data_IF_665113255829
#
_entry.id   IF_665113255829
#
_cell.length_a   1.000
_cell.length_b   1.000
_cell.length_c   1.000
_cell.angle_alpha   90.00
_cell.angle_beta   90.00
_cell.angle_gamma   90.00
#
_symmetry.space_group_name_H-M   'P 1'
#
loop_
_entity.id
_entity.type
_entity.pdbx_description
1 polymer ?
#
# COMPACT_ATOMS: atom_id res chain seq x y z
N UNK A 1 -10.34 -46.20 -0.41
CA UNK A 1 -11.37 -46.03 -1.13
C UNK A 1 -12.64 -45.78 0.10
N UNK A 2 -12.87 -44.90 -0.07
CA UNK A 2 -14.32 -44.13 0.92
C UNK A 2 -14.31 -42.65 0.69
N UNK A 3 -15.32 -42.61 -0.09
CA UNK A 3 -15.20 -41.09 -0.74
C UNK A 3 -16.22 -39.89 0.32
N UNK A 4 -16.21 -39.02 0.76
CA UNK A 4 -16.27 -38.24 0.76
C UNK A 4 -17.86 -37.11 -0.01
N UNK A 5 -19.11 -36.52 0.34
CA UNK A 5 -19.82 -35.76 -0.61
C UNK A 5 -19.89 -34.70 -0.73
N UNK A 6 -19.78 -34.12 -1.72
CA UNK A 6 -19.23 -32.58 -1.90
C UNK A 6 -20.94 -32.13 -2.17
N UNK A 7 -21.39 -31.22 -1.12
CA UNK A 7 -22.73 -30.41 -1.17
C UNK A 7 -22.75 -28.96 -1.58
N UNK A 8 -22.78 -28.85 -2.82
CA UNK A 8 -22.65 -27.38 -3.51
C UNK A 8 -23.55 -26.98 -3.29
N UNK A 9 -24.39 -25.75 -2.44
CA UNK A 9 -25.80 -24.64 -2.42
C UNK A 9 -25.48 -23.70 -2.98
N UNK A 10 -26.01 -23.54 -4.52
CA UNK A 10 -26.04 -21.91 -4.90
C UNK A 10 -26.76 -21.33 -4.12
N UNK A 11 -26.91 -19.92 -3.97
CA UNK A 11 -27.85 -18.46 -3.65
C UNK A 11 -28.51 -18.26 -4.77
N UNK A 12 -29.95 -17.53 -4.72
CA UNK A 12 -30.37 -17.40 -5.71
C UNK A 12 -30.30 -15.88 -6.24
N UNK A 13 -30.96 -15.72 -7.52
CA UNK A 13 -30.77 -14.42 -8.01
C UNK A 13 -32.08 -13.46 -7.39
N UNK A 14 -31.42 -11.99 -7.04
CA UNK A 14 -32.44 -10.77 -6.99
C UNK A 14 -32.58 -10.33 -8.05
N UNK A 15 -33.98 -9.93 -8.69
CA UNK A 15 -34.23 -8.96 -9.21
C UNK A 15 -34.03 -7.64 -9.48
N UNK A 16 -33.89 -7.34 -10.16
CA UNK A 16 -33.99 -5.54 -10.73
C UNK A 16 -35.48 -4.99 -11.15
N UNK A 17 -35.61 -4.05 -9.86
CA UNK A 17 -37.02 -3.47 -9.77
C UNK A 17 -36.89 -2.02 -10.93
N UNK A 18 -36.73 -1.76 -12.08
CA UNK A 18 -36.92 -0.43 -12.50
C UNK A 18 -38.18 0.03 -11.94
N UNK A 19 -37.64 1.38 -11.34
CA UNK A 19 -38.92 2.37 -11.39
C UNK A 19 -38.87 3.94 -11.79
N UNK A 20 -39.80 3.55 -13.60
CA UNK A 20 -40.27 4.66 -14.31
C UNK A 20 -40.71 5.86 -13.38
N UNK A 21 -40.10 6.63 -13.61
CA UNK A 21 -40.88 8.00 -13.22
C UNK A 21 -40.58 9.15 -13.95
N UNK A 22 -42.09 9.29 -14.79
CA UNK A 22 -42.40 10.67 -14.71
C UNK A 22 -42.10 11.98 -15.30
N UNK A 23 -42.03 12.19 -16.75
CA UNK A 23 -41.38 13.80 -16.72
C UNK A 23 -42.52 14.60 -16.99
N UNK A 24 -42.79 15.56 -15.72
CA UNK A 24 -43.58 16.73 -15.64
C UNK A 24 -43.20 18.32 -16.50
N UNK A 25 -43.76 18.33 -17.77
CA UNK A 25 -43.38 19.77 -18.42
C UNK A 25 -44.25 20.85 -17.62
N UNK A 26 -43.67 21.59 -17.05
CA UNK A 26 -44.65 22.92 -16.38
C UNK A 26 -43.54 24.30 -16.76
N UNK A 27 -43.75 25.18 -17.25
CA UNK A 27 -43.55 26.66 -17.58
C UNK A 27 -42.13 27.19 -18.13
N UNK A 28 -42.31 27.42 -19.29
CA UNK A 28 -40.87 27.81 -19.99
C UNK A 28 -40.31 29.08 -19.79
N UNK A 29 -40.78 29.98 -19.25
CA UNK A 29 -40.89 31.34 -19.15
C UNK A 29 -39.65 31.70 -17.67
N UNK A 30 -39.98 30.87 -16.85
CA UNK A 30 -39.29 31.13 -15.36
C UNK A 30 -37.81 30.72 -15.53
N UNK A 31 -37.70 29.22 -15.94
CA UNK A 31 -36.55 28.34 -16.42
C UNK A 31 -35.07 29.67 -16.93
N UNK A 32 -34.83 30.09 -17.98
CA UNK A 32 -34.13 31.13 -18.33
C UNK A 32 -33.45 31.74 -17.05
N UNK A 33 -34.27 32.50 -16.64
CA UNK A 33 -33.71 33.36 -15.04
C UNK A 33 -33.31 32.59 -14.23
N UNK A 34 -33.69 31.29 -14.12
CA UNK A 34 -32.95 30.25 -13.36
C UNK A 34 -31.32 29.80 -13.93
N UNK A 35 -31.65 29.80 -15.04
CA UNK A 35 -30.68 28.50 -15.41
C UNK A 35 -29.43 30.00 -15.38
N UNK A 36 -29.55 31.44 -15.52
CA UNK A 36 -28.38 32.08 -15.80
C UNK A 36 -27.90 31.91 -14.74
N UNK A 37 -28.30 32.05 -13.04
CA UNK A 37 -28.40 32.16 -11.92
C UNK A 37 -27.55 31.26 -11.51
N UNK A 38 -28.21 29.78 -11.70
CA UNK A 38 -27.27 28.88 -11.51
C UNK A 38 -25.78 28.78 -12.47
N UNK A 39 -26.37 29.34 -13.50
CA UNK A 39 -24.47 29.45 -13.81
C UNK A 39 -23.97 29.94 -13.37
N UNK A 40 -24.27 31.40 -12.96
CA UNK A 40 -23.35 32.41 -12.10
C UNK A 40 -23.04 31.47 -10.89
N UNK A 41 -23.80 31.25 -10.09
CA UNK A 41 -23.59 30.27 -9.11
C UNK A 41 -22.37 29.40 -8.71
N UNK A 42 -22.70 28.15 -9.99
CA UNK A 42 -21.29 27.17 -10.41
C UNK A 42 -19.80 27.97 -10.98
N UNK A 43 -20.34 28.85 -11.68
CA UNK A 43 -19.08 29.57 -12.43
C UNK A 43 -18.32 30.09 -10.94
N UNK A 44 -19.12 30.86 -9.91
CA UNK A 44 -18.57 30.89 -8.86
C UNK A 44 -17.83 30.44 -7.91
N UNK A 45 -18.34 29.33 -7.40
CA UNK A 45 -17.61 28.52 -7.11
C UNK A 45 -16.79 27.60 -7.68
N UNK A 46 -16.48 27.56 -9.26
CA UNK A 46 -15.73 27.32 -9.44
C UNK A 46 -14.41 27.76 -9.04
N UNK A 47 -14.29 29.17 -9.36
CA UNK A 47 -12.76 30.31 -9.02
C UNK A 47 -12.80 29.94 -7.80
N UNK A 48 -13.50 30.59 -6.84
CA UNK A 48 -13.31 30.03 -5.36
C UNK A 48 -12.62 28.80 -5.40
N UNK A 49 -13.19 27.67 -5.61
CA UNK A 49 -12.55 26.53 -5.76
C UNK A 49 -11.36 25.66 -6.20
N UNK A 50 -10.58 26.90 -7.36
CA UNK A 50 -9.41 26.71 -8.30
C UNK A 50 -8.36 27.82 -7.35
N UNK A 51 -9.48 29.13 -7.07
CA UNK A 51 -8.34 29.79 -5.71
C UNK A 51 -7.91 28.67 -5.01
N UNK A 52 -8.49 28.21 -4.47
CA UNK A 52 -8.42 27.78 -2.66
C UNK A 52 -7.65 26.57 -3.13
N UNK A 53 -7.31 25.72 -4.16
CA UNK A 53 -6.39 24.66 -4.53
C UNK A 53 -5.06 25.39 -5.14
N UNK A 54 -5.14 26.41 -5.67
CA UNK A 54 -3.95 27.13 -5.74
C UNK A 54 -2.80 27.43 -4.41
N UNK A 55 -3.98 28.15 -3.59
CA UNK A 55 -3.17 28.24 -2.45
C UNK A 55 -3.06 27.09 -1.36
N UNK A 56 -3.51 25.60 -1.27
CA UNK A 56 -2.59 24.53 -1.14
C UNK A 56 -1.59 23.87 -1.89
N UNK A 57 -1.36 24.24 -3.06
CA UNK A 57 0.31 24.20 -3.71
C UNK A 57 0.84 24.83 -3.27
N UNK A 58 0.78 25.97 -2.68
CA UNK A 58 1.62 27.21 -2.53
C UNK A 58 2.51 26.48 -0.93
N UNK A 59 1.73 26.03 -0.31
CA UNK A 59 2.09 25.71 1.29
C UNK A 59 2.81 24.18 1.20
N UNK A 60 2.58 23.03 0.00
CA UNK A 60 3.29 22.30 0.16
C UNK A 60 4.75 22.44 -0.17
N UNK A 61 4.54 23.44 -1.29
CA UNK A 61 6.44 23.80 -1.73
C UNK A 61 7.35 24.60 -0.75
N UNK A 62 6.90 24.51 0.44
CA UNK A 62 7.55 25.45 1.77
C UNK A 62 8.31 24.52 2.89
N UNK A 63 7.66 23.34 2.68
CA UNK A 63 8.13 22.97 4.03
C UNK A 63 9.25 22.10 3.50
N UNK A 64 10.01 21.79 2.54
CA UNK A 64 11.11 21.09 1.63
C UNK A 64 12.30 21.75 1.61
N UNK A 65 12.89 22.99 2.71
CA UNK A 65 14.26 23.60 2.78
C UNK A 65 14.66 23.26 4.00
N UNK A 66 15.68 22.41 3.76
CA UNK A 66 16.47 22.65 5.10
C UNK A 66 16.26 22.51 6.42
N UNK A 67 16.20 20.96 6.39
CA UNK A 67 17.14 20.49 8.01
C UNK A 67 18.53 19.55 7.28
N UNK A 68 19.51 20.55 7.30
CA UNK A 68 20.88 19.57 6.40
C UNK A 68 20.90 18.58 7.53
N UNK A 69 21.27 17.30 6.75
CA UNK A 69 21.27 15.80 7.19
C UNK A 69 22.43 15.71 7.52
N UNK A 70 22.74 16.05 8.48
CA UNK A 70 24.18 16.11 9.13
C UNK A 70 24.70 15.20 8.73
N UNK A 71 25.76 14.86 8.16
CA UNK A 71 26.35 13.73 7.12
C UNK A 71 27.51 12.97 8.09
N UNK A 72 26.92 12.05 8.57
CA UNK A 72 27.73 10.78 9.30
C UNK A 72 27.95 9.81 8.02
N UNK A 73 28.66 10.06 7.32
CA UNK A 73 29.66 8.87 6.72
C UNK A 73 29.02 7.96 5.80
N UNK A 74 28.01 7.62 5.89
CA UNK A 74 27.51 6.04 5.00
C UNK A 74 26.21 6.50 4.32
N UNK A 75 25.84 7.76 3.57
CA UNK A 75 24.83 8.11 2.73
C UNK A 75 25.15 7.57 1.15
N UNK A 76 24.30 6.95 1.02
CA UNK A 76 24.31 6.31 -0.61
C UNK A 76 23.62 7.29 -1.25
N UNK A 77 23.60 6.93 -2.62
CA UNK A 77 23.15 7.97 -3.62
C UNK A 77 21.75 8.29 -3.72
N UNK A 78 21.58 9.23 -4.01
CA UNK A 78 20.65 9.63 -3.94
C UNK A 78 19.02 8.62 -4.58
N UNK A 79 17.88 8.15 -3.81
CA UNK A 79 17.39 6.78 -4.28
C UNK A 79 16.00 7.42 -4.80
N UNK A 80 15.54 6.95 -5.56
CA UNK A 80 13.74 6.92 -5.93
C UNK A 80 12.91 5.68 -5.75
N UNK A 81 12.09 5.58 -6.15
CA UNK A 81 10.81 4.72 -5.89
C UNK A 81 11.05 3.86 -4.19
N UNK A 82 10.98 2.75 -4.75
CA UNK A 82 10.80 1.51 -3.87
C UNK A 82 11.94 1.60 -2.37
N UNK A 83 13.18 2.04 -3.46
CA UNK A 83 14.60 1.89 -2.32
C UNK A 83 14.27 3.49 -1.53
N UNK A 84 13.81 4.05 -1.96
CA UNK A 84 13.28 5.48 -1.28
C UNK A 84 12.34 5.35 -0.35
N UNK A 85 11.45 4.57 -0.74
CA UNK A 85 10.28 4.68 0.18
C UNK A 85 10.86 4.04 1.44
N UNK A 86 11.51 2.60 1.46
CA UNK A 86 12.14 1.72 2.06
C UNK A 86 13.33 2.91 3.35
N UNK A 87 14.20 3.30 2.40
CA UNK A 87 14.79 4.12 2.94
C UNK A 87 14.64 5.20 4.02
N UNK A 88 13.76 6.23 3.65
CA UNK A 88 12.47 6.67 4.82
C UNK A 88 12.39 5.75 5.90
N UNK A 89 12.00 4.75 6.09
CA UNK A 89 11.40 3.77 7.35
C UNK A 89 12.67 3.49 8.14
N UNK A 90 13.44 2.99 7.59
CA UNK A 90 14.91 2.53 8.17
C UNK A 90 16.31 3.22 8.00
N UNK A 91 16.08 4.37 7.10
CA UNK A 91 17.34 4.93 6.76
C UNK A 91 18.54 4.38 6.66
N UNK A 92 20.07 4.91 6.10
CA UNK A 92 20.78 4.04 5.84
C UNK A 92 22.23 4.25 6.79
N UNK A 93 22.26 3.18 7.52
CA UNK A 93 23.10 3.14 8.95
C UNK A 93 23.66 2.64 8.92
N UNK A 94 24.34 1.32 7.18
CA UNK A 94 25.60 0.71 7.48
C UNK A 94 25.48 0.26 5.70
N UNK A 95 26.59 -0.52 5.57
CA UNK A 95 27.34 -0.86 4.03
C UNK A 95 26.01 -1.98 3.76
N UNK A 96 25.84 -2.77 5.04
CA UNK A 96 24.10 -3.75 4.17
C UNK A 96 23.40 -3.08 3.61
N UNK A 97 22.71 -2.84 4.80
CA UNK A 97 21.77 -1.56 4.77
C UNK A 97 21.90 -1.29 3.43
N UNK A 98 23.13 -0.28 3.15
CA UNK A 98 22.66 0.47 1.37
C UNK A 98 22.86 -0.53 -0.04
N UNK A 99 23.49 -1.92 0.25
CA UNK A 99 23.25 -2.94 -0.47
C UNK A 99 21.86 -3.50 -1.12
N UNK A 100 21.27 -3.32 0.21
CA UNK A 100 19.64 -3.74 0.72
C UNK A 100 18.86 -2.75 -0.29
N UNK A 101 19.17 -1.88 0.16
CA UNK A 101 18.22 -0.46 -0.42
C UNK A 101 18.52 -0.38 -2.03
N UNK A 102 19.58 -1.11 -2.76
CA UNK A 102 20.15 -0.59 -3.81
C UNK A 102 19.49 -1.76 -4.60
N UNK A 103 19.01 -2.67 -3.94
CA UNK A 103 17.99 -3.97 -4.60
C UNK A 103 16.99 -3.45 -4.27
N UNK A 104 16.21 -3.03 -3.66
CA UNK A 104 14.87 -2.72 -3.42
C UNK A 104 14.70 -1.74 -4.66
N UNK A 105 15.62 -0.40 -4.64
CA UNK A 105 15.34 0.32 -5.49
C UNK A 105 15.26 -0.38 -7.23
N UNK A 106 16.23 -1.48 -7.40
CA UNK A 106 16.55 -1.94 -9.08
C UNK A 106 15.07 -2.91 -8.66
N UNK A 107 14.14 -3.35 -8.02
CA UNK A 107 13.23 -3.97 -7.61
C UNK A 107 12.77 -4.41 -9.28
N UNK A 108 11.85 -3.11 -10.00
CA UNK A 108 11.03 -3.01 -10.98
C UNK A 108 12.12 -3.45 -12.29
N UNK A 109 13.43 -2.88 -12.45
CA UNK A 109 13.87 -3.06 -13.57
C UNK A 109 14.76 -4.44 -13.32
N UNK A 110 15.27 -5.20 -12.47
CA UNK A 110 16.11 -6.12 -12.36
C UNK A 110 15.21 -7.57 -12.05
N UNK A 111 13.85 -7.24 -11.66
CA UNK A 111 13.40 -8.31 -11.17
C UNK A 111 11.93 -8.69 -11.85
N UNK A 112 11.70 -8.62 -13.41
CA UNK A 112 10.87 -8.86 -14.40
C UNK A 112 9.79 -9.43 -13.75
N UNK A 113 10.12 -10.74 -13.00
CA UNK A 113 9.66 -12.09 -13.09
C UNK A 113 8.34 -11.44 -11.88
N UNK A 114 8.60 -10.57 -10.83
CA UNK A 114 7.74 -10.05 -10.01
C UNK A 114 6.81 -9.24 -10.50
N UNK A 115 5.17 -9.95 -10.07
CA UNK A 115 4.47 -9.11 -10.57
C UNK A 115 4.42 -7.74 -9.68
N UNK A 116 3.64 -6.55 -10.27
CA UNK A 116 3.34 -5.67 -9.43
C UNK A 116 2.65 -5.64 -8.35
N UNK A 117 2.05 -6.72 -7.69
CA UNK A 117 1.03 -7.03 -6.28
C UNK A 117 2.33 -7.01 -5.56
N UNK A 118 3.33 -8.21 -6.06
CA UNK A 118 4.26 -9.11 -5.10
C UNK A 118 5.02 -7.76 -4.52
N UNK A 119 5.68 -6.90 -5.84
CA UNK A 119 6.77 -5.58 -5.18
C UNK A 119 5.91 -5.20 -4.11
N UNK A 120 5.10 -4.43 -4.42
CA UNK A 120 4.41 -4.01 -3.55
C UNK A 120 4.22 -4.45 -2.30
N UNK A 121 4.25 -5.56 -2.01
CA UNK A 121 4.13 -6.08 -1.12
C UNK A 121 5.67 -6.33 -0.22
N UNK A 122 6.38 -6.67 -0.92
CA UNK A 122 7.77 -6.48 -0.91
C UNK A 122 8.29 -5.57 -0.11
N UNK A 123 7.75 -4.42 -0.76
CA UNK A 123 8.35 -2.35 -0.18
C UNK A 123 7.44 -2.94 0.77
N UNK A 124 6.29 -3.28 1.25
CA UNK A 124 5.46 -2.81 2.48
C UNK A 124 6.28 -3.52 3.68
N UNK A 125 6.58 -4.77 3.06
CA UNK A 125 6.89 -5.85 4.11
C UNK A 125 9.09 -5.06 4.85
N UNK A 126 9.04 -4.78 3.84
CA UNK A 126 10.40 -4.49 4.09
C UNK A 126 10.76 -3.06 4.88
N UNK A 127 9.63 -2.13 5.25
CA UNK A 127 9.58 -1.35 5.72
C UNK A 127 9.49 -1.43 7.02
N UNK A 128 9.28 -2.59 7.51
CA UNK A 128 9.09 -3.31 9.04
C UNK A 128 10.27 -4.16 9.32
N UNK A 129 10.91 -5.07 8.38
CA UNK A 129 12.38 -5.91 8.48
C UNK A 129 13.44 -5.64 7.64
N UNK A 130 13.89 -4.00 7.99
CA UNK A 130 14.65 -3.51 7.62
C UNK A 130 16.28 -3.69 7.48
N UNK A 131 16.85 -4.48 5.92
CA UNK A 131 18.01 -4.79 5.71
C UNK A 131 17.79 -6.81 6.45
N UNK A 132 16.79 -7.60 6.24
CA UNK A 132 16.62 -8.91 6.10
C UNK A 132 16.30 -9.26 4.89
N UNK A 133 17.26 -10.32 4.83
CA UNK A 133 17.94 -11.23 3.75
C UNK A 133 16.03 -12.13 3.75
N UNK A 134 15.57 -12.57 4.62
CA UNK A 134 14.08 -13.12 4.22
C UNK A 134 13.33 -11.84 4.72
N UNK A 135 12.33 -11.26 3.93
CA UNK A 135 11.20 -11.05 4.21
C UNK A 135 10.08 -11.33 4.42
N UNK A 136 9.21 -11.57 5.85
CA UNK A 136 8.14 -12.41 5.75
C UNK A 136 7.43 -11.55 5.71
N UNK A 137 5.91 -12.59 4.79
CA UNK A 137 4.88 -11.60 4.76
C UNK A 137 4.11 -11.64 6.13
N UNK A 138 3.58 -9.81 6.23
CA UNK A 138 3.64 -9.67 7.62
C UNK A 138 1.84 -9.90 7.47
N UNK A 139 1.09 -10.00 6.52
CA UNK A 139 0.08 -10.07 6.26
C UNK A 139 -0.91 -11.81 6.43
N UNK A 140 -0.18 -12.59 6.54
CA UNK A 140 0.06 -14.09 6.37
C UNK A 140 0.40 -14.50 7.46
N UNK A 141 -0.09 -15.20 8.46
CA UNK A 141 -0.18 -15.87 9.86
C UNK A 141 1.25 -17.37 9.70
N UNK A 142 1.40 -17.85 7.90
CA UNK A 142 2.03 -18.65 7.70
C UNK A 142 3.41 -18.40 7.50
N UNK A 143 4.57 -19.55 6.94
CA UNK A 143 5.60 -19.05 7.06
C UNK A 143 5.27 -18.85 5.25
N UNK A 144 5.32 -17.92 4.84
CA UNK A 144 5.24 -17.07 3.59
C UNK A 144 6.41 -16.01 3.23
N UNK A 145 6.47 -15.68 2.31
CA UNK A 145 7.62 -14.94 1.97
C UNK A 145 8.90 -14.74 1.15
N UNK A 146 9.73 -13.64 0.89
CA UNK A 146 10.55 -13.64 0.05
C UNK A 146 11.99 -13.60 0.37
N UNK A 147 12.88 -14.74 -0.35
CA UNK A 147 14.22 -14.59 0.05
C UNK A 147 14.99 -13.92 -1.16
N UNK A 148 15.87 -13.30 -0.66
CA UNK A 148 16.71 -12.12 -1.49
C UNK A 148 17.79 -13.33 -2.16
N UNK A 149 17.76 -13.68 -3.37
CA UNK A 149 18.56 -14.16 -4.38
C UNK A 149 19.34 -13.41 -5.37
N UNK A 150 20.79 -12.82 -5.30
CA UNK A 150 21.51 -12.09 -5.86
C UNK A 150 21.17 -10.49 -5.83
N UNK A 151 20.26 -9.89 -7.55
CA UNK A 151 19.36 -8.83 -7.15
C UNK A 151 17.85 -8.96 -7.02
N UNK A 152 17.35 -10.41 -6.73
CA UNK A 152 16.20 -10.35 -6.79
C UNK A 152 15.29 -10.81 -5.14
N UNK A 153 14.42 -10.81 -5.28
CA UNK A 153 13.43 -11.42 -4.26
C UNK A 153 12.37 -12.72 -4.73
N UNK A 154 12.98 -13.85 -4.39
CA UNK A 154 12.15 -15.16 -4.69
C UNK A 154 11.08 -15.40 -3.93
N UNK A 155 10.08 -16.14 -4.37
CA UNK A 155 8.87 -16.11 -3.22
C UNK A 155 8.95 -17.31 -3.04
N UNK A 156 9.11 -18.05 -1.33
CA UNK A 156 8.64 -18.84 -0.87
C UNK A 156 7.88 -19.29 -0.07
N UNK A 157 7.06 -20.27 -0.22
CA UNK A 157 6.02 -21.29 0.80
C UNK A 157 6.17 -22.20 1.57
N UNK A 158 5.72 -21.94 2.93
CA UNK A 158 6.44 -23.32 4.24
C UNK A 158 7.64 -23.15 4.38
N UNK A 159 8.47 -24.09 5.07
CA UNK A 159 9.68 -23.84 5.27
C UNK A 159 10.74 -23.70 4.31
N UNK A 160 11.39 -22.81 4.82
CA UNK A 160 12.62 -22.44 4.17
C UNK A 160 13.89 -22.78 4.66
N UNK A 161 14.96 -23.34 4.15
CA UNK A 161 16.37 -23.56 4.92
C UNK A 161 16.89 -22.44 5.95
N UNK A 162 17.22 -21.33 5.03
CA UNK A 162 18.03 -20.05 5.17
C UNK A 162 17.15 -19.25 5.71
N UNK A 163 15.76 -19.33 6.10
CA UNK A 163 14.56 -18.27 6.42
C UNK A 163 14.33 -18.69 7.76
N UNK A 164 14.19 -20.04 8.07
CA UNK A 164 13.04 -20.75 9.09
C UNK A 164 13.94 -19.93 10.29
N UNK A 165 15.06 -19.77 10.47
CA UNK A 165 15.34 -18.99 12.04
C UNK A 165 15.50 -17.92 12.69
N UNK A 166 14.78 -17.21 11.36
CA UNK A 166 14.65 -15.89 11.74
C UNK A 166 12.50 -15.66 11.77
N UNK A 167 12.13 -17.00 12.00
CA UNK A 167 10.62 -16.45 11.45
C UNK A 167 10.17 -16.08 13.48
N UNK A 168 11.20 -16.18 14.06
CA UNK A 168 10.80 -15.84 15.92
C UNK A 168 11.16 -14.49 15.89
N UNK A 169 11.63 -13.88 14.90
CA UNK A 169 12.11 -12.33 14.63
C UNK A 169 11.23 -11.88 13.64
N UNK A 170 9.68 -12.07 13.46
CA UNK A 170 9.53 -12.13 12.29
C UNK A 170 8.47 -10.37 13.12
N UNK A 171 8.07 -9.45 12.78
CA UNK A 171 7.49 -8.01 13.16
C UNK A 171 5.90 -8.66 13.60
N UNK A 172 5.03 -8.11 15.12
CA UNK A 172 3.60 -8.58 14.89
C UNK A 172 3.75 -9.84 15.59
N UNK A 173 4.89 -10.69 15.77
CA UNK A 173 4.13 -12.48 16.19
C UNK A 173 4.40 -12.33 17.74
N UNK A 174 4.70 -10.96 18.75
CA UNK A 174 4.38 -11.06 20.01
C UNK A 174 2.74 -11.05 20.31
N UNK A 175 1.90 -10.60 19.72
CA UNK A 175 0.72 -9.80 19.88
C UNK A 175 -0.62 -11.17 19.92
N UNK A 176 0.07 -12.39 19.19
CA UNK A 176 -0.91 -13.21 18.89
C UNK A 176 -1.24 -14.06 20.22
N UNK A 177 0.16 -14.36 20.91
CA UNK A 177 0.03 -15.32 22.05
C UNK A 177 -0.52 -15.02 23.18
N UNK A 178 -0.28 -13.60 23.54
CA UNK A 178 -1.24 -12.72 24.66
C UNK A 178 -2.85 -13.10 24.59
N UNK A 179 -3.53 -13.02 23.08
CA UNK A 179 -4.96 -12.94 23.06
C UNK A 179 -5.41 -14.49 23.48
N UNK A 180 -4.55 -15.94 22.98
CA UNK A 180 -5.21 -16.87 23.42
C UNK A 180 -5.12 -17.09 24.74
N UNK A 181 -4.22 -16.61 25.95
CA UNK A 181 -4.36 -16.68 27.04
C UNK A 181 -5.49 -16.60 28.01
N UNK A 182 -6.26 -15.55 27.58
CA UNK A 182 -7.58 -15.23 28.33
C UNK A 182 -8.53 -15.03 28.22
N UNK A 183 -8.15 -16.47 27.24
CA UNK A 183 -10.26 -17.35 26.65
C UNK A 183 -9.80 -18.63 27.27
N UNK A 184 -8.85 -19.05 28.31
CA UNK A 184 -9.16 -20.29 28.95
C UNK A 184 -8.73 -20.06 30.22
N UNK A 185 -9.06 -18.96 31.05
CA UNK A 185 -9.14 -18.97 32.32
C UNK A 185 -10.54 -18.86 32.91
N UNK A 186 -11.78 -19.67 32.27
CA UNK A 186 -12.97 -19.63 33.14
C UNK A 186 -13.00 -21.16 33.51
#
# INVERSE_FOLDING_TARGET
MLGLPVNTRAPPRSTRRALSSSAGSTSSWTSRRYLVLVLFCMAGALVVFLNAQSAKSARLGRRSLSRPRTSSGLYGKDRVGAGAEVERACGERNKGLTLWLDVLQGLEAECPALESHQRAQIVKNAKHQCGSWCLWDLDVPARVGWYLTGPCFVPFEGSHPDCDHWWTKRPGHEQIDDLEQDDLAI
#
